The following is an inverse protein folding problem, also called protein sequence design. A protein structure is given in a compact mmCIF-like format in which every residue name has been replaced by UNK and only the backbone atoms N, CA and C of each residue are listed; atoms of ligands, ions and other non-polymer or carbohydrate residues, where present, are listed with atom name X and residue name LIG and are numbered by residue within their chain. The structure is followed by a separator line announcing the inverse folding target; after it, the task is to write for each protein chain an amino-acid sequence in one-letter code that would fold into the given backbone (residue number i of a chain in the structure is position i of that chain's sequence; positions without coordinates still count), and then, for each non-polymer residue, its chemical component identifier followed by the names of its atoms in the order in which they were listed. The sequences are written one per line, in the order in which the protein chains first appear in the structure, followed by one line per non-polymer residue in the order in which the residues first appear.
data_IF_999737721088
#
_entry.id   IF_999737721088
#
_cell.length_a   1.000
_cell.length_b   1.000
_cell.length_c   1.000
_cell.angle_alpha   90.00
_cell.angle_beta   90.00
_cell.angle_gamma   90.00
#
_symmetry.space_group_name_H-M   'P 1'
#
loop_
_entity.id
_entity.type
_entity.pdbx_description
1 polymer ?
#
# COMPACT_ATOMS: atom_id res chain seq x y z
N UNK A 1 -8.32 -13.18 4.38
CA UNK A 1 -8.12 -12.69 4.75
C UNK A 1 -6.83 -11.33 4.39
N UNK A 2 -6.58 -9.83 3.85
CA UNK A 2 -5.29 -9.33 3.95
C UNK A 2 -5.74 -7.58 3.73
N UNK A 3 -4.57 -7.29 4.10
CA UNK A 3 -5.01 -6.07 4.61
C UNK A 3 -3.29 -5.37 3.67
N UNK A 4 -3.92 -4.61 2.51
CA UNK A 4 -3.05 -3.59 1.92
C UNK A 4 -2.47 -2.06 2.61
N UNK A 5 -1.42 -2.10 3.04
CA UNK A 5 -1.25 -1.14 3.49
C UNK A 5 -0.10 -0.34 2.81
N UNK A 6 -0.62 1.33 2.67
CA UNK A 6 -0.07 2.05 1.55
C UNK A 6 1.25 2.60 2.31
N UNK A 7 2.67 2.26 1.96
CA UNK A 7 3.82 2.86 3.55
C UNK A 7 4.23 4.55 2.52
N UNK A 8 4.19 5.02 3.37
CA UNK A 8 5.36 6.45 2.69
C UNK A 8 6.61 6.56 2.26
N UNK A 9 7.25 7.16 1.82
CA UNK A 9 8.78 7.25 1.66
C UNK A 9 9.45 7.03 2.33
N UNK A 10 9.36 7.23 3.77
CA UNK A 10 9.59 7.53 4.84
C UNK A 10 9.67 5.91 5.75
N UNK A 11 8.98 5.12 4.61
CA UNK A 11 9.16 3.68 5.46
C UNK A 11 10.07 2.91 3.94
N UNK A 12 10.56 3.31 3.87
CA UNK A 12 11.32 2.48 2.03
C UNK A 12 12.42 1.33 2.92
N UNK A 13 12.85 1.68 4.15
CA UNK A 13 13.59 0.45 4.47
C UNK A 13 13.09 -0.48 5.38
N UNK A 14 11.78 -0.14 6.05
CA UNK A 14 11.08 -1.11 6.65
C UNK A 14 10.44 -1.86 5.58
N UNK A 15 10.18 -1.28 4.68
CA UNK A 15 9.72 -2.71 3.19
C UNK A 15 10.83 -2.90 2.57
N UNK A 16 12.03 -2.49 2.58
CA UNK A 16 13.15 -3.53 2.62
C UNK A 16 13.91 -4.20 3.71
N UNK A 17 13.33 -4.59 4.54
CA UNK A 17 13.52 -5.33 5.86
C UNK A 17 12.36 -6.24 5.41
N UNK A 18 11.13 -6.34 5.16
CA UNK A 18 9.87 -7.31 4.81
C UNK A 18 10.03 -7.90 4.10
N UNK A 19 11.31 -7.36 2.80
CA UNK A 19 10.93 -8.26 1.34
C UNK A 19 12.34 -9.03 0.97
N UNK A 20 13.28 -9.04 2.45
CA UNK A 20 14.04 -10.14 2.38
C UNK A 20 13.45 -11.76 2.87
N UNK A 21 14.08 -12.84 2.35
CA UNK A 21 13.37 -14.27 2.69
C UNK A 21 13.80 -14.63 3.84
N UNK A 22 12.59 -14.65 5.20
CA UNK A 22 13.03 -15.19 6.18
C UNK A 22 12.65 -16.53 6.59
N UNK A 23 13.32 -17.58 7.28
CA UNK A 23 12.04 -18.24 7.96
C UNK A 23 10.80 -17.84 8.11
N UNK A 24 10.07 -19.51 8.45
CA UNK A 24 8.53 -19.12 8.79
C UNK A 24 8.69 -18.77 10.27
N UNK A 25 8.96 -18.74 11.06
CA UNK A 25 9.20 -18.25 12.57
C UNK A 25 9.72 -17.17 12.88
N UNK A 26 9.88 -16.28 11.73
CA UNK A 26 10.48 -14.85 12.02
C UNK A 26 9.59 -13.70 11.92
N UNK A 27 9.10 -13.06 12.44
CA UNK A 27 7.78 -11.95 12.98
C UNK A 27 8.57 -10.58 11.88
N UNK A 28 8.35 -10.53 10.47
CA UNK A 28 9.08 -9.66 9.59
C UNK A 28 8.83 -7.92 10.62
N UNK A 29 7.36 -7.51 11.14
CA UNK A 29 7.39 -6.45 11.63
C UNK A 29 8.04 -6.50 13.10
N UNK A 30 8.61 -7.42 13.62
CA UNK A 30 9.37 -7.17 14.76
C UNK A 30 10.44 -6.34 14.12
N UNK A 31 11.26 -7.53 12.62
CA UNK A 31 12.46 -6.94 12.52
C UNK A 31 12.46 -5.24 11.68
N UNK A 32 11.52 -5.31 11.52
CA UNK A 32 11.21 -3.70 10.24
C UNK A 32 10.87 -2.68 11.18
N UNK A 33 10.61 -3.52 12.88
CA UNK A 33 10.40 -2.56 14.06
C UNK A 33 8.90 -1.32 13.86
N UNK A 34 7.92 -2.07 12.70
CA UNK A 34 6.52 -1.49 12.41
C UNK A 34 5.87 -1.87 13.75
N UNK A 35 4.72 -0.94 13.67
CA UNK A 35 3.61 -1.15 14.99
C UNK A 35 2.75 -2.35 14.39
N UNK A 36 2.45 -2.94 14.67
CA UNK A 36 0.64 -3.42 14.41
C UNK A 36 0.07 -3.14 15.04
N UNK A 37 -1.56 -2.79 14.34
CA UNK A 37 -2.62 -2.30 14.80
C UNK A 37 -3.63 -3.47 14.06
N UNK A 38 -4.96 -3.40 15.20
CA UNK A 38 -6.15 -3.99 14.54
C UNK A 38 -6.75 -3.50 13.43
N UNK A 39 -7.38 -4.06 12.88
CA UNK A 39 -7.93 -4.11 11.18
C UNK A 39 -9.27 -3.73 11.67
N UNK A 40 -10.75 -2.71 11.19
CA UNK A 40 -11.58 -2.76 11.50
C UNK A 40 -12.85 -3.31 10.99
N UNK A 41 -12.03 -4.31 9.30
CA UNK A 41 -13.42 -5.65 8.96
C UNK A 41 -12.63 -6.92 8.75
N UNK A 42 -11.55 -7.44 9.25
CA UNK A 42 -10.47 -8.71 9.22
C UNK A 42 -9.53 -8.52 10.34
N UNK A 43 -9.08 -9.78 10.28
CA UNK A 43 -8.14 -10.11 11.35
C UNK A 43 -6.83 -10.18 10.61
N UNK A 44 -6.66 -9.63 9.69
CA UNK A 44 -4.90 -9.37 9.39
C UNK A 44 -4.80 -8.52 9.72
N UNK A 45 -3.77 -7.40 10.06
CA UNK A 45 -3.34 -6.68 10.77
C UNK A 45 -3.19 -5.46 9.93
N UNK A 46 -3.17 -4.29 10.13
CA UNK A 46 -2.48 -2.69 9.79
C UNK A 46 -1.35 -2.19 10.26
N UNK A 47 -0.72 -1.78 9.56
CA UNK A 47 0.69 -1.02 9.83
C UNK A 47 0.66 0.65 10.32
N UNK A 48 0.66 0.99 11.85
CA UNK A 48 0.05 1.98 11.81
C UNK A 48 1.15 3.52 11.43
N UNK A 49 1.73 3.14 11.03
CA UNK A 49 2.76 4.15 10.42
C UNK A 49 2.37 4.56 8.77
N UNK A 50 1.65 3.50 8.48
CA UNK A 50 1.58 3.67 6.95
C UNK A 50 -0.01 4.50 6.57
N UNK A 51 0.20 5.32 5.38
CA UNK A 51 -0.59 6.81 4.81
C UNK A 51 -2.18 6.21 5.14
N UNK A 52 -2.37 4.57 4.32
CA UNK A 52 -3.92 4.14 4.65
C UNK A 52 -3.49 2.58 4.54
N UNK A 53 -4.60 1.93 4.30
CA UNK A 53 -5.10 0.54 4.96
C UNK A 53 -6.36 0.10 4.18
N UNK A 54 -6.56 -1.15 3.11
CA UNK A 54 -7.02 -1.77 2.36
C UNK A 54 -6.94 -2.86 2.83
N UNK A 55 -8.76 -2.87 3.46
CA UNK A 55 -9.22 -4.63 4.07
C UNK A 55 -10.10 -5.24 3.21
N UNK A 56 -9.46 -6.73 2.99
CA UNK A 56 -9.95 -7.22 1.70
C UNK A 56 -10.45 -8.58 2.41
N UNK A 57 -11.14 -9.60 1.74
CA UNK A 57 -11.68 -10.38 1.80
C UNK A 57 -11.22 -11.29 0.43
N UNK A 58 -11.13 -12.09 0.34
CA UNK A 58 -10.60 -13.19 -1.06
C UNK A 58 -11.50 -13.39 -1.46
N UNK A 59 -11.82 -13.05 -2.52
CA UNK A 59 -12.38 -13.17 -3.84
C UNK A 59 -12.35 -14.09 -4.93
N UNK A 60 -11.29 -14.25 -5.35
CA UNK A 60 -10.70 -15.27 -6.32
C UNK A 60 -9.18 -15.07 -6.12
N UNK A 61 -8.82 -16.62 -6.60
CA UNK A 61 -7.21 -17.11 -6.51
C UNK A 61 -7.00 -17.47 -7.92
N UNK A 62 -6.15 -17.07 -8.48
CA UNK A 62 -5.49 -17.80 -10.09
C UNK A 62 -3.65 -18.04 -9.85
N UNK A 63 -3.93 -19.16 -9.70
CA UNK A 63 -2.20 -19.81 -9.41
C UNK A 63 -1.44 -20.47 -10.82
N UNK A 64 -0.63 -19.87 -11.26
CA UNK A 64 0.48 -20.32 -12.30
C UNK A 64 1.69 -20.93 -11.22
N UNK A 65 1.56 -22.19 -11.05
CA UNK A 65 2.78 -22.95 -10.14
C UNK A 65 3.74 -23.01 -10.66
N UNK A 66 4.81 -22.37 -9.20
CA UNK A 66 6.09 -22.11 -9.59
C UNK A 66 6.41 -20.65 -10.26
N UNK A 67 4.91 -20.08 -10.47
CA UNK A 67 5.84 -18.77 -11.22
C UNK A 67 4.95 -17.44 -10.36
N UNK A 68 3.83 -17.85 -10.37
CA UNK A 68 2.80 -16.23 -9.49
C UNK A 68 2.11 -16.92 -9.33
N UNK A 69 0.52 -15.95 -7.90
CA UNK A 69 -0.45 -15.97 -8.39
C UNK A 69 -0.85 -14.83 -8.35
N UNK A 70 -2.27 -14.62 -8.80
CA UNK A 70 -3.18 -13.31 -8.71
C UNK A 70 -4.52 -13.93 -7.44
N UNK A 71 -4.12 -12.83 -6.62
CA UNK A 71 -5.08 -12.53 -5.95
C UNK A 71 -6.03 -11.43 -5.91
N UNK A 72 -7.46 -11.47 -5.97
CA UNK A 72 -8.25 -10.89 -6.32
C UNK A 72 -9.50 -10.42 -4.68
N UNK A 73 -9.22 -9.50 -4.29
CA UNK A 73 -9.94 -8.86 -2.79
C UNK A 73 -10.82 -8.46 -3.29
N UNK A 74 -12.18 -8.67 -2.36
CA UNK A 74 -13.02 -7.46 -2.64
C UNK A 74 -12.57 -6.24 -1.20
N UNK A 75 -12.21 -5.17 -1.37
CA UNK A 75 -12.19 -4.53 -0.50
C UNK A 75 -13.62 -3.70 0.47
N UNK A 76 -13.10 -4.46 1.75
CA UNK A 76 -14.25 -4.62 2.85
C UNK A 76 -14.08 -2.91 3.37
N UNK A 77 -13.17 -2.43 3.60
CA UNK A 77 -13.18 -1.58 4.36
C UNK A 77 -11.63 -0.26 3.43
N UNK A 78 -11.54 0.69 3.90
CA UNK A 78 -10.72 1.38 3.04
C UNK A 78 -10.75 3.04 4.28
N UNK A 79 -9.27 2.78 4.87
CA UNK A 79 -9.14 4.01 5.72
C UNK A 79 -7.65 4.84 5.36
N UNK A 80 -7.83 6.09 5.35
CA UNK A 80 -6.31 7.04 5.23
C UNK A 80 -6.45 7.62 7.19
N UNK A 81 -4.86 7.55 6.94
CA UNK A 81 -5.18 8.48 8.45
C UNK A 81 -5.16 9.96 8.10
N UNK A 82 -6.27 10.67 8.51
CA UNK A 82 -6.33 12.02 8.34
C UNK A 82 -5.50 13.20 8.19
N UNK A 83 -4.36 12.82 9.08
CA UNK A 83 -3.14 13.79 8.55
C UNK A 83 -2.44 13.97 7.48
N UNK A 84 -3.28 12.96 6.41
CA UNK A 84 -2.60 13.20 5.07
C UNK A 84 -4.20 13.72 3.88
N UNK A 85 -5.12 14.21 5.00
CA UNK A 85 -6.05 14.60 4.31
C UNK A 85 -6.13 16.47 3.89
N UNK A 86 -6.65 16.67 2.62
CA UNK A 86 -6.85 17.96 3.10
C UNK A 86 -8.19 18.47 3.08
N UNK A 87 -8.72 19.69 3.69
CA UNK A 87 -9.80 20.06 3.94
C UNK A 87 -11.24 19.24 3.51
N UNK A 88 -10.64 19.29 2.02
CA UNK A 88 -11.85 18.89 1.27
C UNK A 88 -11.74 17.22 0.94
N UNK A 89 -11.51 16.60 1.70
CA UNK A 89 -11.20 15.15 2.00
C UNK A 89 -10.27 14.83 1.15
N UNK A 90 -9.50 15.65 0.39
CA UNK A 90 -8.65 14.56 -0.75
C UNK A 90 -7.53 14.04 -0.45
N UNK A 91 -6.50 13.59 -0.78
CA UNK A 91 -5.24 13.20 -0.47
C UNK A 91 -4.36 13.76 -0.70
N UNK A 92 -3.82 14.61 0.19
CA UNK A 92 -2.06 15.41 0.37
C UNK A 92 -1.44 14.67 0.06
N UNK A 93 -0.89 14.86 -1.39
CA UNK A 93 0.21 13.97 -2.38
C UNK A 93 1.58 14.60 -1.74
N UNK A 94 1.45 16.10 -1.26
CA UNK A 94 3.13 16.56 -0.98
C UNK A 94 2.89 15.80 0.68
N UNK A 95 1.97 15.83 1.25
CA UNK A 95 2.43 15.44 2.67
C UNK A 95 2.43 13.96 2.46
N UNK A 96 1.54 12.88 2.34
CA UNK A 96 1.18 11.41 1.80
C UNK A 96 2.57 11.05 1.25
N UNK A 97 2.77 11.71 0.34
CA UNK A 97 4.46 11.07 -0.44
C UNK A 97 4.11 9.27 -0.66
N UNK A 98 3.78 8.67 -1.26
CA UNK A 98 2.87 7.61 -1.21
C UNK A 98 4.17 6.85 -1.83
N UNK A 99 4.95 5.81 -1.41
CA UNK A 99 6.16 4.76 -2.20
C UNK A 99 5.65 4.34 -3.06
N UNK A 100 6.53 4.45 -4.42
CA UNK A 100 6.01 3.66 -5.52
C UNK A 100 8.04 3.32 -5.57
N UNK A 101 7.92 2.39 -6.25
CA UNK A 101 8.91 1.20 -7.21
C UNK A 101 9.02 1.38 -8.41
N UNK A 102 10.29 1.89 -8.92
CA UNK A 102 10.22 1.39 -10.51
C UNK A 102 11.51 0.76 -10.52
N UNK A 103 11.54 0.09 -11.82
CA UNK A 103 12.38 -1.02 -12.23
C UNK A 103 13.63 -0.36 -12.56
N UNK A 104 14.85 -0.25 -11.99
CA UNK A 104 16.29 0.30 -12.40
C UNK A 104 16.78 -1.06 -13.18
N UNK A 105 18.28 -0.21 -12.92
CA UNK A 105 18.91 -1.56 -14.51
C UNK A 105 19.78 -2.05 -13.30
N UNK A 106 20.17 -1.85 -11.89
CA UNK A 106 20.84 -2.71 -10.98
C UNK A 106 20.78 -3.23 -9.84
N UNK A 107 18.80 -3.29 -9.63
CA UNK A 107 18.04 -2.85 -8.86
C UNK A 107 16.80 -2.22 -8.57
N UNK A 108 15.86 -1.71 -7.57
CA UNK A 108 14.57 -1.10 -7.71
C UNK A 108 14.88 0.30 -7.31
N UNK A 109 14.45 1.57 -7.71
CA UNK A 109 14.12 2.38 -7.65
C UNK A 109 12.91 2.95 -7.08
N UNK A 110 13.03 3.80 -5.58
CA UNK A 110 12.49 4.02 -5.02
C UNK A 110 12.16 5.52 -5.37
N UNK A 111 10.25 5.59 -5.55
CA UNK A 111 10.11 7.36 -6.20
C UNK A 111 8.74 7.29 -5.30
N UNK A 112 8.27 8.33 -5.45
CA UNK A 112 6.72 8.78 -5.29
C UNK A 112 6.14 9.83 -5.93
N UNK A 113 4.82 10.02 -6.00
CA UNK A 113 3.93 10.53 -6.89
C UNK A 113 4.23 11.98 -6.53
N UNK A 114 4.13 13.06 -7.54
CA UNK A 114 4.15 14.48 -6.93
C UNK A 114 3.25 14.72 -7.86
N UNK A 115 2.22 16.47 -7.48
CA UNK A 115 1.52 16.88 -8.26
C UNK A 115 2.15 17.52 -9.45
N UNK A 116 1.66 17.24 -10.64
CA UNK A 116 2.10 18.48 -11.65
C UNK A 116 1.54 19.26 -12.31
N UNK A 117 0.58 19.86 -11.15
CA UNK A 117 -0.13 20.78 -11.10
C UNK A 117 -1.98 21.01 -12.28
N UNK A 118 -1.42 19.56 -13.04
CA UNK A 118 -3.03 19.60 -13.66
C UNK A 118 -4.05 18.52 -12.89
N UNK A 119 -5.32 19.01 -13.16
CA UNK A 119 -6.29 17.92 -12.50
C UNK A 119 -7.21 17.78 -13.70
N UNK A 120 -7.76 16.39 -13.82
CA UNK A 120 -8.91 16.18 -15.15
C UNK A 120 -9.86 15.62 -14.81
N UNK A 121 -11.04 16.51 -14.77
CA UNK A 121 -12.34 15.53 -14.15
C UNK A 121 -12.41 14.17 -15.20
N UNK A 122 -13.08 12.96 -14.69
CA UNK A 122 -13.17 12.28 -15.43
C UNK A 122 -14.64 11.91 -16.40
N UNK A 123 -15.58 13.08 -16.60
CA UNK A 123 -15.88 13.21 -17.67
C UNK A 123 -15.70 14.05 -18.59
N UNK A 124 -14.40 14.68 -18.65
CA UNK A 124 -13.75 14.67 -19.90
C UNK A 124 -12.90 13.58 -20.59
N UNK A 125 -13.02 12.82 -20.11
CA UNK A 125 -12.71 11.72 -20.87
C UNK A 125 -13.65 10.34 -21.49
N UNK A 126 -14.81 11.27 -21.74
CA UNK A 126 -16.09 10.80 -22.33
C UNK A 126 -16.32 10.89 -23.20
N UNK A 127 -16.30 10.64 -24.68
CA UNK A 127 -16.60 10.65 -25.75
C UNK A 127 -18.18 10.93 -25.79
N UNK A 128 -18.71 11.94 -26.28
CA UNK A 128 -20.10 12.01 -26.97
C UNK A 128 -20.49 11.51 -28.01
#
# INVERSE_FOLDING_TARGET
MIVINIPSIDLVDAVMICSKNYPKDVDEFEEAKLTVRESEKVKAPSIAECIGWMECVLEKEVVEEGKYAIIIGKVVYLEVDDQYLTVDGAIDLEKARPLSMMPGKDGMQYTYPRPIGEERRYAEMSIK
#
